data_IF_281118176656
#
_entry.id   IF_281118176656
#
_cell.length_a   1.000
_cell.length_b   1.000
_cell.length_c   1.000
_cell.angle_alpha   90.00
_cell.angle_beta   90.00
_cell.angle_gamma   90.00
#
_symmetry.space_group_name_H-M   'P 1'
#
loop_
_entity.id
_entity.type
_entity.pdbx_description
1 polymer ?
#
# COMPACT_ATOMS: atom_id res chain seq x y z
N UNK A 1 7.53 -15.14 -1.40
CA UNK A 1 6.51 -14.24 -1.75
C UNK A 1 7.74 -13.04 -2.11
N UNK A 2 7.85 -13.07 -4.12
CA UNK A 2 8.96 -12.05 -4.06
C UNK A 2 8.71 -10.87 -4.86
N UNK A 3 9.10 -10.02 -4.01
CA UNK A 3 9.06 -8.45 -4.07
C UNK A 3 10.35 -8.23 -5.28
N UNK A 4 9.05 -7.32 -6.15
CA UNK A 4 9.80 -7.10 -7.58
C UNK A 4 11.20 -5.83 -6.96
N UNK A 5 12.05 -5.70 -7.33
CA UNK A 5 12.97 -4.94 -6.47
C UNK A 5 13.11 -3.58 -7.94
N UNK A 6 12.40 -3.81 -8.59
CA UNK A 6 12.56 -2.91 -10.07
C UNK A 6 11.33 -1.85 -10.05
N UNK A 7 10.38 -1.43 -8.93
CA UNK A 7 9.20 -0.30 -8.99
C UNK A 7 10.18 1.03 -8.96
N UNK A 8 10.41 1.77 -9.62
CA UNK A 8 10.66 3.25 -9.69
C UNK A 8 9.22 4.00 -9.19
N UNK A 9 9.02 4.29 -8.69
CA UNK A 9 7.89 5.00 -8.26
C UNK A 9 7.27 6.20 -9.14
N UNK A 10 6.12 6.07 -9.89
CA UNK A 10 5.98 7.54 -11.26
C UNK A 10 5.08 8.62 -9.82
N UNK A 11 5.82 9.69 -9.96
CA UNK A 11 5.53 10.91 -9.21
C UNK A 11 5.23 12.02 -10.12
N UNK A 12 3.68 12.16 -9.80
CA UNK A 12 2.97 13.27 -10.85
C UNK A 12 2.30 14.43 -9.63
N UNK A 13 2.71 15.88 -10.44
CA UNK A 13 2.47 16.75 -9.40
C UNK A 13 0.81 17.28 -10.30
N UNK A 14 -0.30 17.21 -9.16
CA UNK A 14 -1.63 17.46 -10.27
C UNK A 14 -1.69 19.16 -9.34
N UNK A 15 -2.51 19.95 -10.35
CA UNK A 15 -2.76 21.27 -9.74
C UNK A 15 -3.92 21.24 -9.73
N UNK A 16 -5.02 21.31 -8.82
CA UNK A 16 -6.10 21.79 -8.41
C UNK A 16 -6.26 22.94 -7.84
N UNK A 17 -6.94 23.80 -8.37
CA UNK A 17 -7.55 25.35 -7.90
C UNK A 17 -6.22 25.82 -6.58
N UNK A 18 -5.09 26.52 -7.34
CA UNK A 18 -4.58 27.47 -6.97
C UNK A 18 -3.31 26.14 -5.80
N UNK A 19 -3.40 25.00 -5.33
CA UNK A 19 -3.04 24.53 -4.68
C UNK A 19 -1.78 22.98 -5.52
N UNK A 20 -0.85 23.32 -5.50
CA UNK A 20 -0.19 22.25 -6.09
C UNK A 20 -0.16 21.03 -5.47
N UNK A 21 -0.52 19.90 -5.50
CA UNK A 21 -0.25 18.49 -4.82
C UNK A 21 0.43 17.35 -5.38
N UNK A 22 1.03 16.93 -5.03
CA UNK A 22 2.35 15.97 -4.99
C UNK A 22 1.23 14.50 -4.96
N UNK A 23 1.16 14.26 -6.11
CA UNK A 23 0.65 12.24 -5.37
C UNK A 23 1.73 11.13 -6.01
N UNK A 24 1.54 10.22 -5.56
CA UNK A 24 2.14 8.85 -5.94
C UNK A 24 1.12 8.25 -6.27
N UNK A 25 1.74 7.79 -8.08
CA UNK A 25 1.10 6.83 -8.94
C UNK A 25 1.64 5.62 -9.44
N UNK A 26 0.99 4.41 -8.88
CA UNK A 26 1.31 3.34 -8.97
C UNK A 26 0.51 2.49 -9.73
N UNK A 27 0.85 1.78 -10.81
CA UNK A 27 0.56 0.27 -11.54
C UNK A 27 0.67 -0.37 -11.61
N UNK A 28 -0.24 -1.59 -11.36
CA UNK A 28 -0.29 -2.90 -11.03
C UNK A 28 -1.48 -3.84 -11.40
N UNK A 29 -1.23 -5.23 -11.75
CA UNK A 29 -1.98 -6.49 -12.10
C UNK A 29 -3.13 -6.83 -11.18
N UNK A 30 -2.92 -6.44 -9.90
CA UNK A 30 -3.97 -7.06 -8.82
C UNK A 30 -3.97 -5.92 -7.82
N UNK A 31 -5.16 -5.84 -7.66
CA UNK A 31 -5.35 -4.51 -5.92
C UNK A 31 -6.86 -5.00 -5.37
N UNK A 32 -6.41 -4.38 -4.15
CA UNK A 32 -7.64 -5.23 -3.48
C UNK A 32 -8.33 -3.55 -2.43
N UNK A 33 -8.63 -2.53 -3.23
CA UNK A 33 -9.17 -0.93 -2.73
C UNK A 33 -9.57 -1.25 -1.04
N UNK A 34 -10.53 -1.95 -0.52
CA UNK A 34 -11.01 -2.12 0.79
C UNK A 34 -9.96 -2.76 1.57
N UNK A 35 -9.36 -3.16 1.04
CA UNK A 35 -8.12 -3.91 2.38
C UNK A 35 -7.52 -3.10 2.38
N UNK A 36 -7.04 -1.89 1.19
CA UNK A 36 -5.88 -1.28 1.54
C UNK A 36 -6.99 -0.04 2.35
N UNK A 37 -8.21 -0.01 1.68
CA UNK A 37 -8.97 1.48 2.68
C UNK A 37 -9.05 1.27 4.23
N UNK A 38 -8.82 -0.32 4.70
CA UNK A 38 -9.23 -0.52 6.23
C UNK A 38 -7.82 -0.68 6.44
N UNK A 39 -6.68 -0.46 6.07
CA UNK A 39 -4.98 -0.44 6.50
C UNK A 39 -4.87 1.23 6.51
N UNK A 40 -5.62 1.99 5.67
CA UNK A 40 -5.04 3.07 6.11
C UNK A 40 -6.12 3.62 6.46
N UNK A 41 -7.52 3.29 7.28
CA UNK A 41 -8.08 3.80 8.00
C UNK A 41 -7.30 3.49 9.77
N UNK A 42 -6.61 2.29 9.67
CA UNK A 42 -5.82 1.70 10.96
C UNK A 42 -4.65 2.46 10.60
N UNK A 43 -4.00 3.87 10.20
CA UNK A 43 -2.65 4.20 9.91
C UNK A 43 -1.90 3.36 9.75
N UNK A 44 -1.54 2.56 8.80
CA UNK A 44 -1.00 1.53 8.15
C UNK A 44 -0.57 1.27 6.87
N UNK A 45 -1.69 2.40 6.00
CA UNK A 45 -1.09 2.73 4.62
C UNK A 45 -1.57 3.92 4.56
N UNK A 46 -0.96 4.70 3.23
CA UNK A 46 -1.52 5.64 2.98
C UNK A 46 -2.66 5.91 2.49
N UNK A 47 -3.21 7.37 2.50
CA UNK A 47 -4.61 7.48 1.59
C UNK A 47 -4.64 7.14 0.75
N UNK A 48 -5.14 6.89 -0.31
CA UNK A 48 -5.67 6.04 -1.44
C UNK A 48 -6.75 7.21 -2.05
N UNK A 49 -6.66 8.01 -2.78
CA UNK A 49 -6.99 9.21 -3.34
C UNK A 49 -7.82 9.01 -4.53
N UNK A 50 -7.20 7.65 -5.35
CA UNK A 50 -7.98 6.97 -6.64
C UNK A 50 -7.79 5.86 -6.78
N UNK A 51 -8.57 4.98 -7.61
CA UNK A 51 -8.38 3.76 -8.34
C UNK A 51 -9.32 3.63 -9.53
N UNK A 52 -8.71 3.28 -10.03
CA UNK A 52 -9.39 3.10 -11.93
C UNK A 52 -8.72 1.52 -12.49
N UNK A 53 -9.80 1.26 -13.25
CA UNK A 53 -9.11 -0.14 -13.83
C UNK A 53 -8.75 0.20 -15.27
N UNK A 54 -7.21 -0.22 -15.69
CA UNK A 54 -7.19 0.48 -16.77
C UNK A 54 -7.34 -0.63 -18.04
N UNK A 55 -7.02 -0.61 -19.33
CA UNK A 55 -6.98 -1.61 -20.49
C UNK A 55 -5.65 -2.26 -20.05
N UNK A 56 -5.81 -3.91 -20.39
CA UNK A 56 -4.98 -5.06 -20.25
C UNK A 56 -4.94 -5.53 -19.03
N UNK A 57 -5.74 -5.22 -18.05
CA UNK A 57 -5.91 -6.09 -16.79
C UNK A 57 -5.05 -5.27 -15.75
N UNK A 58 -4.76 -3.66 -16.17
CA UNK A 58 -3.57 -2.90 -15.19
C UNK A 58 -4.69 -2.18 -14.21
N UNK A 59 -4.55 -1.37 -13.51
CA UNK A 59 -5.32 -0.97 -12.07
C UNK A 59 -4.08 0.22 -12.17
N UNK A 60 -4.58 1.30 -12.16
CA UNK A 60 -3.63 2.52 -11.75
C UNK A 60 -4.70 3.54 -10.79
N UNK A 61 -3.63 3.29 -9.30
CA UNK A 61 -3.81 4.17 -7.98
C UNK A 61 -2.99 5.41 -8.09
N UNK A 62 -3.53 6.28 -7.10
CA UNK A 62 -3.32 7.33 -7.12
C UNK A 62 -3.24 7.52 -5.51
N UNK A 63 -1.92 7.61 -4.89
CA UNK A 63 -1.98 7.68 -3.02
C UNK A 63 -1.27 8.94 -2.66
N UNK A 64 -1.03 9.63 -1.38
CA UNK A 64 -0.69 10.41 -1.04
C UNK A 64 0.74 10.26 -1.70
N UNK A 65 1.39 11.61 -1.29
CA UNK A 65 3.38 11.49 -1.22
C UNK A 65 3.33 12.22 -0.25
N UNK A 66 4.67 11.32 -0.01
CA UNK A 66 5.45 11.31 1.34
C UNK A 66 6.76 11.42 0.59
N UNK A 67 7.22 13.07 0.78
CA UNK A 67 8.65 13.19 0.59
C UNK A 67 10.06 12.84 1.06
N UNK A 68 9.30 12.61 2.62
CA UNK A 68 10.82 11.88 3.43
C UNK A 68 10.87 10.40 3.26
N UNK A 69 10.19 9.75 2.50
CA UNK A 69 10.09 8.52 2.67
C UNK A 69 11.00 7.50 2.33
N UNK A 70 11.92 6.56 3.13
CA UNK A 70 12.96 6.36 3.42
C UNK A 70 12.69 4.88 3.08
N UNK A 71 13.40 4.33 1.74
CA UNK A 71 13.54 2.68 1.33
C UNK A 71 13.58 1.92 2.36
N UNK A 72 12.84 0.99 2.76
CA UNK A 72 13.20 0.25 3.86
C UNK A 72 14.55 -0.76 3.61
N UNK A 73 15.16 -0.74 3.05
CA UNK A 73 16.51 -1.39 2.75
C UNK A 73 17.61 -0.23 2.86
N UNK A 74 17.49 0.79 3.17
CA UNK A 74 18.38 1.73 3.56
C UNK A 74 18.72 1.82 5.19
N UNK A 75 17.16 1.34 5.96
CA UNK A 75 16.94 1.61 7.45
C UNK A 75 18.23 0.18 8.09
N UNK A 76 19.32 0.31 8.67
CA UNK A 76 20.21 -0.71 8.60
C UNK A 76 19.63 -1.14 10.42
N UNK A 77 19.10 -0.75 10.80
CA UNK A 77 18.17 -1.50 11.83
C UNK A 77 16.42 -2.13 11.61
N UNK A 78 16.59 -2.67 10.56
CA UNK A 78 15.39 -2.97 9.96
C UNK A 78 15.41 -4.74 11.23
N UNK A 79 16.45 -5.47 10.98
CA UNK A 79 16.14 -6.52 12.22
C UNK A 79 16.05 -6.01 13.67
N UNK A 80 15.85 -5.07 14.23
CA UNK A 80 15.42 -4.46 15.33
C UNK A 80 13.66 -4.29 15.57
N UNK A 81 13.12 -3.93 14.14
CA UNK A 81 11.62 -3.28 14.16
C UNK A 81 10.80 -5.23 13.68
N UNK A 82 11.69 -6.01 12.78
CA UNK A 82 11.08 -7.05 11.98
C UNK A 82 10.65 -8.16 12.99
N UNK A 83 10.93 -8.48 13.91
CA UNK A 83 9.75 -8.85 15.18
C UNK A 83 8.61 -8.11 15.30
N UNK A 84 8.42 -6.95 15.25
CA UNK A 84 7.65 -5.92 15.98
C UNK A 84 6.63 -5.92 14.80
N UNK A 85 6.99 -6.05 13.86
CA UNK A 85 6.56 -5.06 12.69
C UNK A 85 5.79 -6.68 12.32
N UNK A 86 6.45 -7.97 12.38
CA UNK A 86 5.54 -9.33 12.27
C UNK A 86 4.51 -9.18 13.22
N UNK A 87 4.34 -8.86 14.74
CA UNK A 87 3.38 -9.07 15.22
C UNK A 87 2.28 -8.06 14.69
N UNK A 88 2.74 -6.95 14.70
CA UNK A 88 1.56 -5.78 13.97
C UNK A 88 0.87 -5.86 12.87
N UNK A 89 1.95 -6.60 11.94
CA UNK A 89 1.31 -7.43 10.55
C UNK A 89 -0.29 -8.59 11.29
N UNK A 90 0.46 -9.52 12.02
CA UNK A 90 -0.03 -10.66 12.60
C UNK A 90 -1.85 -10.46 13.12
N UNK A 91 -1.13 -9.13 14.29
CA UNK A 91 -2.45 -8.55 14.57
C UNK A 91 -3.48 -7.45 13.61
N UNK A 92 -2.95 -7.16 13.07
CA UNK A 92 -3.44 -6.07 11.58
C UNK A 92 -4.48 -6.79 10.65
N UNK A 93 -3.76 -8.30 10.42
CA UNK A 93 -4.66 -9.54 9.23
C UNK A 93 -5.83 -10.38 10.43
N UNK A 94 -5.40 -10.43 11.80
CA UNK A 94 -6.69 -10.65 12.57
C UNK A 94 -7.97 -9.61 12.74
N UNK A 95 -7.66 -8.56 12.60
CA UNK A 95 -8.66 -7.54 12.32
C UNK A 95 -9.21 -7.82 11.14
N UNK A 96 -8.98 -7.48 10.31
CA UNK A 96 -9.06 -7.74 9.34
C UNK A 96 -10.26 -8.88 9.18
N UNK A 97 -10.16 -9.82 9.25
CA UNK A 97 -10.69 -11.37 9.13
C UNK A 97 -11.97 -10.89 10.35
N UNK A 98 -11.84 -10.40 11.39
CA UNK A 98 -13.08 -10.37 12.52
C UNK A 98 -13.51 -9.45 11.99
N UNK A 99 -13.57 -8.17 11.07
CA UNK A 99 -14.32 -7.42 10.34
C UNK A 99 -15.36 -7.99 9.09
N UNK A 100 -15.19 -9.17 9.01
CA UNK A 100 -15.82 -10.06 7.76
C UNK A 100 -15.34 -10.25 6.67
N UNK A 101 -14.25 -9.48 6.13
CA UNK A 101 -13.42 -9.64 5.02
C UNK A 101 -12.83 -10.95 4.76
N UNK A 102 -13.90 -11.87 4.30
CA UNK A 102 -13.11 -13.31 3.84
C UNK A 102 -12.74 -13.72 2.33
N UNK A 103 -12.83 -13.16 1.66
CA UNK A 103 -12.48 -12.92 -0.17
C UNK A 103 -11.40 -11.80 -0.59
N UNK A 104 -10.52 -11.95 -1.18
CA UNK A 104 -9.88 -13.55 -2.05
C UNK A 104 -8.32 -13.51 -2.04
N UNK A 105 -7.65 -14.86 -1.76
CA UNK A 105 -6.36 -15.32 -2.08
C UNK A 105 -5.18 -14.91 -0.85
N UNK A 106 -5.57 -14.87 0.48
CA UNK A 106 -4.32 -14.85 1.40
C UNK A 106 -4.97 -16.13 1.79
N UNK A 107 -4.44 -17.47 1.33
CA UNK A 107 -4.37 -18.76 1.84
C UNK A 107 -3.29 -18.82 2.85
N UNK A 108 -3.24 -18.78 3.81
CA UNK A 108 -2.63 -18.92 4.97
C UNK A 108 -2.31 -20.99 4.56
N UNK A 109 -1.87 -21.60 3.85
CA UNK A 109 -1.48 -22.87 4.47
C UNK A 109 -1.51 -23.34 5.32
N UNK A 110 -1.26 -24.08 6.48
CA UNK A 110 -1.08 -24.48 7.55
C UNK A 110 0.50 -25.20 7.10
#
# INVERSE_FOLDING_TARGET
MAFSTRFKPYVRQYRQTNLTRMVLVKFVRRYFPELHGFCARSGHALALLAYERLPGGWYGLTMEYVANAVLVTKYRRISKYFEQWKIDLHRLVAKFHDAGWHQGNCTCRP
#
